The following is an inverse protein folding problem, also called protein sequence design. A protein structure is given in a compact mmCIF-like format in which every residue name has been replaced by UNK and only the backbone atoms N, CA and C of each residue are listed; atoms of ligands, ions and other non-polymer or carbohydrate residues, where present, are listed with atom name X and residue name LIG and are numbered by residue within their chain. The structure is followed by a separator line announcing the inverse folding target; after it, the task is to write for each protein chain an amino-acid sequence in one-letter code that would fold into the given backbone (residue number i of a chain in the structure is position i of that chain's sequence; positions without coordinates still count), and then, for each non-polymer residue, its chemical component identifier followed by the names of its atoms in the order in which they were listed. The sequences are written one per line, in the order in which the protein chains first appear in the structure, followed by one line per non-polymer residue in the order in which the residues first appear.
data_IF_867442283763
#
_entry.id   IF_867442283763
#
_cell.length_a   1.000
_cell.length_b   1.000
_cell.length_c   1.000
_cell.angle_alpha   90.00
_cell.angle_beta   90.00
_cell.angle_gamma   90.00
#
_symmetry.space_group_name_H-M   'P 1'
#
loop_
_entity.id
_entity.type
_entity.pdbx_description
1 polymer ?
#
# COMPACT_ATOMS: atom_id res chain seq x y z
N UNK A 1 -15.61 -31.62 -5.87
CA UNK A 1 -14.94 -30.39 -6.71
C UNK A 1 -14.42 -29.08 -5.42
N UNK A 2 -13.39 -28.90 -5.93
CA UNK A 2 -12.14 -27.86 -5.59
C UNK A 2 -12.30 -26.45 -6.21
N UNK A 3 -12.75 -25.88 -4.89
CA UNK A 3 -12.87 -23.96 -5.60
C UNK A 3 -11.79 -23.40 -5.11
N UNK A 4 -10.73 -22.72 -5.97
CA UNK A 4 -9.85 -21.80 -5.92
C UNK A 4 -10.00 -20.89 -5.05
N UNK A 5 -9.23 -20.16 -4.39
CA UNK A 5 -9.28 -19.08 -3.13
C UNK A 5 -9.50 -17.85 -4.17
N UNK A 6 -8.19 -17.98 -5.23
CA UNK A 6 -7.89 -16.61 -5.87
C UNK A 6 -8.14 -17.66 -7.42
N UNK A 7 -8.40 -16.65 -8.46
CA UNK A 7 -8.13 -16.38 -9.50
C UNK A 7 -8.39 -15.43 -10.21
N UNK A 8 -7.55 -14.51 -10.97
CA UNK A 8 -7.59 -13.71 -11.90
C UNK A 8 -8.63 -13.78 -12.80
N UNK A 9 -8.74 -12.68 -12.94
CA UNK A 9 -10.12 -12.04 -14.30
C UNK A 9 -9.21 -10.92 -15.43
N UNK A 10 -8.62 -12.05 -16.47
CA UNK A 10 -8.16 -11.34 -17.17
C UNK A 10 -9.19 -11.67 -19.02
N UNK A 11 -9.60 -10.86 -19.82
CA UNK A 11 -10.37 -10.96 -20.80
C UNK A 11 -9.82 -10.33 -21.88
N UNK A 12 -11.06 -10.38 -22.92
CA UNK A 12 -10.29 -9.52 -24.24
C UNK A 12 -9.84 -8.21 -24.32
N UNK A 13 -10.16 -7.70 -23.39
CA UNK A 13 -10.28 -6.28 -23.41
C UNK A 13 -8.76 -5.95 -22.72
N UNK A 14 -8.33 -6.41 -21.53
CA UNK A 14 -7.11 -6.59 -21.49
C UNK A 14 -6.06 -7.05 -22.53
N UNK A 15 -6.24 -8.13 -23.06
CA UNK A 15 -5.55 -8.62 -24.26
C UNK A 15 -5.13 -7.63 -25.28
N UNK A 16 -6.22 -6.88 -25.76
CA UNK A 16 -6.20 -5.77 -27.15
C UNK A 16 -5.27 -4.67 -26.19
N UNK A 17 -5.34 -4.47 -25.13
CA UNK A 17 -5.04 -3.12 -24.38
C UNK A 17 -3.20 -3.54 -24.61
N UNK A 18 -2.71 -4.83 -24.39
CA UNK A 18 -1.33 -5.02 -24.29
C UNK A 18 -0.86 -5.19 -25.62
N UNK A 19 -1.64 -6.02 -26.64
CA UNK A 19 -1.42 -5.46 -28.01
C UNK A 19 -1.09 -4.65 -28.61
N UNK A 20 -1.76 -3.88 -27.76
CA UNK A 20 -1.87 -2.01 -28.90
C UNK A 20 -0.42 -1.54 -28.47
N UNK A 21 -0.08 -1.85 -27.47
CA UNK A 21 1.34 -1.85 -26.96
C UNK A 21 3.00 -2.39 -28.22
N UNK A 22 2.27 -3.47 -28.39
CA UNK A 22 3.27 -4.08 -29.33
C UNK A 22 2.79 -3.69 -30.51
N UNK A 23 1.47 -3.06 -31.32
CA UNK A 23 1.47 -2.62 -32.65
C UNK A 23 2.15 -1.57 -32.54
N UNK A 24 2.59 -0.30 -31.51
CA UNK A 24 3.08 0.63 -31.52
C UNK A 24 4.40 0.73 -31.20
N UNK A 25 5.04 -0.65 -30.79
CA UNK A 25 6.54 -1.00 -30.96
C UNK A 25 6.66 -0.16 -29.16
N UNK A 26 5.79 0.07 -28.13
CA UNK A 26 5.88 0.71 -27.23
C UNK A 26 5.97 -0.42 -26.08
N UNK A 27 6.77 -0.77 -25.08
CA UNK A 27 6.51 -1.61 -23.94
C UNK A 27 6.83 -1.31 -22.33
N UNK A 28 7.33 -0.24 -22.15
CA UNK A 28 8.01 0.46 -20.89
C UNK A 28 6.58 1.98 -20.57
N UNK A 29 6.79 2.19 -19.71
CA UNK A 29 6.35 3.68 -19.73
C UNK A 29 6.22 4.94 -20.66
N UNK A 30 5.15 4.89 -20.42
CA UNK A 30 5.12 5.64 -21.69
C UNK A 30 3.19 6.15 -21.99
N UNK A 31 2.74 6.22 -22.89
CA UNK A 31 1.27 7.02 -23.15
C UNK A 31 0.11 5.85 -22.58
N UNK A 32 0.52 4.51 -22.65
CA UNK A 32 -0.61 3.73 -21.80
C UNK A 32 -0.81 4.27 -20.27
N UNK A 33 0.72 3.96 -19.88
CA UNK A 33 0.85 4.50 -18.27
C UNK A 33 -0.12 5.92 -17.83
N UNK A 34 0.27 6.91 -19.06
CA UNK A 34 -0.17 8.39 -18.28
C UNK A 34 -1.53 8.57 -18.37
N UNK A 35 -2.13 7.51 -19.63
CA UNK A 35 -3.65 6.99 -19.54
C UNK A 35 -4.36 6.75 -18.28
N UNK A 36 -3.88 5.52 -17.64
CA UNK A 36 -4.11 5.01 -16.76
C UNK A 36 -3.78 5.64 -15.63
N UNK A 37 -3.07 6.42 -15.47
CA UNK A 37 -2.66 7.62 -14.27
C UNK A 37 -3.74 8.47 -14.08
N UNK A 38 -4.15 9.14 -15.34
CA UNK A 38 -4.92 9.96 -15.71
C UNK A 38 -6.67 9.70 -14.78
N UNK A 39 -6.61 8.17 -15.61
CA UNK A 39 -7.89 7.37 -14.99
C UNK A 39 -7.99 7.32 -13.19
N UNK A 40 -6.70 6.63 -13.00
CA UNK A 40 -6.46 6.61 -11.77
C UNK A 40 -7.19 7.30 -10.77
N UNK A 41 -6.18 8.11 -11.00
CA UNK A 41 -6.56 9.85 -10.54
C UNK A 41 -7.61 10.38 -10.19
N UNK A 42 -8.22 10.31 -11.32
CA UNK A 42 -9.90 10.54 -11.36
C UNK A 42 -10.83 9.87 -10.25
N UNK A 43 -10.32 8.34 -10.94
CA UNK A 43 -11.04 7.39 -10.04
C UNK A 43 -10.77 7.81 -7.84
N UNK A 44 -9.88 7.96 -7.91
CA UNK A 44 -9.12 8.17 -6.52
C UNK A 44 -9.65 9.27 -5.82
N UNK A 45 -9.82 10.24 -6.39
CA UNK A 45 -9.83 12.25 -6.30
C UNK A 45 -8.23 12.17 -5.73
N UNK A 46 -7.47 11.75 -5.63
CA UNK A 46 -5.98 12.03 -5.59
C UNK A 46 -5.66 13.37 -6.76
N UNK A 47 -4.95 14.04 -5.70
CA UNK A 47 -3.88 14.85 -6.87
C UNK A 47 -2.94 14.49 -7.57
N UNK A 48 -2.25 13.74 -6.71
CA UNK A 48 -0.87 13.38 -7.43
C UNK A 48 -0.57 11.73 -7.31
N UNK A 49 -0.19 11.33 -7.69
CA UNK A 49 0.56 9.82 -7.95
C UNK A 49 1.43 9.66 -8.85
N UNK A 50 2.00 8.29 -8.48
CA UNK A 50 3.12 7.84 -8.76
C UNK A 50 2.98 6.33 -9.09
N UNK A 51 3.29 5.61 -10.25
CA UNK A 51 3.35 4.05 -10.23
C UNK A 51 4.36 3.27 -9.47
N UNK A 52 4.88 2.67 -8.75
CA UNK A 52 5.63 1.65 -8.57
C UNK A 52 5.53 0.07 -8.92
N UNK A 53 5.95 -0.79 -9.11
CA UNK A 53 6.09 -1.88 -9.90
C UNK A 53 5.21 -3.06 -8.87
N UNK A 54 4.94 -2.59 -7.24
CA UNK A 54 4.16 -3.39 -6.90
C UNK A 54 3.85 -2.61 -5.07
N UNK A 55 3.26 -3.09 -4.20
CA UNK A 55 2.66 -2.51 -3.63
C UNK A 55 3.61 -2.58 -2.59
N UNK A 56 4.47 -3.20 -2.25
CA UNK A 56 5.79 -3.06 -1.20
C UNK A 56 7.17 -2.10 -1.78
N UNK A 57 7.03 -1.82 -2.69
CA UNK A 57 7.70 -0.97 -3.37
C UNK A 57 7.37 0.35 -3.68
N UNK A 58 5.53 0.30 -3.13
CA UNK A 58 5.05 1.93 -3.16
C UNK A 58 5.03 2.14 -1.65
N UNK A 59 4.63 1.38 -0.91
CA UNK A 59 4.57 1.45 0.67
C UNK A 59 6.43 2.18 0.56
N UNK A 60 7.24 1.23 0.38
CA UNK A 60 8.96 1.64 0.60
C UNK A 60 9.18 3.48 -0.33
N UNK A 61 8.69 3.71 -1.30
CA UNK A 61 8.45 4.94 -2.16
C UNK A 61 8.41 5.68 -1.09
N UNK A 62 6.68 5.82 -0.64
CA UNK A 62 6.55 6.46 0.16
C UNK A 62 7.34 6.85 1.58
N UNK A 63 7.65 5.99 2.37
CA UNK A 63 8.47 5.87 3.35
C UNK A 63 9.61 6.69 3.08
N UNK A 64 10.61 6.46 1.87
CA UNK A 64 11.29 7.20 1.20
C UNK A 64 11.53 8.59 1.25
N UNK A 65 10.26 9.44 0.58
CA UNK A 65 9.68 10.10 0.55
C UNK A 65 9.67 11.40 1.65
N UNK A 66 9.12 10.32 2.74
CA UNK A 66 8.93 10.73 4.21
C UNK A 66 10.27 11.30 4.96
N UNK A 67 11.21 11.05 4.35
CA UNK A 67 12.75 11.03 5.17
C UNK A 67 12.88 9.47 6.18
N UNK A 68 11.74 8.39 6.24
CA UNK A 68 11.86 7.44 6.62
C UNK A 68 13.29 6.78 6.39
N UNK A 69 14.17 6.62 7.70
CA UNK A 69 15.42 5.87 7.62
C UNK A 69 15.98 5.29 8.55
N UNK A 70 17.04 5.13 8.91
CA UNK A 70 17.63 4.77 9.91
C UNK A 70 17.19 5.15 11.40
N UNK A 71 17.45 4.77 12.48
CA UNK A 71 16.80 4.85 13.70
C UNK A 71 14.71 5.28 13.88
N UNK A 72 14.51 4.97 12.92
CA UNK A 72 12.85 5.29 12.57
C UNK A 72 12.12 4.22 13.44
N UNK A 73 11.07 4.53 13.74
CA UNK A 73 10.34 3.12 13.83
C UNK A 73 9.07 3.68 13.27
N UNK A 74 8.14 2.66 12.44
CA UNK A 74 7.01 2.39 11.86
C UNK A 74 6.21 1.39 12.58
N UNK A 75 4.70 2.06 12.87
CA UNK A 75 3.88 1.51 13.78
C UNK A 75 3.43 0.68 12.28
N UNK A 76 3.16 -0.38 12.11
CA UNK A 76 2.69 -1.67 11.29
C UNK A 76 1.55 -2.27 11.70
N UNK A 77 0.05 -2.67 11.68
CA UNK A 77 -0.83 -4.02 12.36
C UNK A 77 -0.03 -5.36 12.18
N UNK A 78 0.07 -6.33 13.47
CA UNK A 78 0.55 -7.48 13.12
C UNK A 78 -0.12 -8.87 12.81
N UNK A 79 -1.42 -8.42 11.57
CA UNK A 79 -2.30 -8.83 11.49
C UNK A 79 -2.17 -7.91 9.66
N UNK A 80 -1.58 -8.32 8.95
CA UNK A 80 -1.35 -8.05 7.08
C UNK A 80 -0.55 -8.56 6.20
N UNK A 81 -0.62 -8.43 5.21
CA UNK A 81 0.44 -9.14 4.49
C UNK A 81 1.92 -8.61 4.35
N UNK A 82 3.12 -9.79 4.92
CA UNK A 82 4.43 -9.55 5.04
C UNK A 82 4.85 -8.18 4.33
N UNK A 83 4.41 -8.12 3.07
CA UNK A 83 4.80 -6.67 2.53
C UNK A 83 4.98 -5.10 3.32
N UNK A 84 3.58 -5.03 3.84
CA UNK A 84 3.89 -4.01 4.74
C UNK A 84 5.31 -3.67 5.74
N UNK A 85 5.79 -4.78 6.41
CA UNK A 85 6.54 -5.05 7.37
C UNK A 85 8.30 -4.58 6.62
N UNK A 86 7.99 -5.48 5.03
CA UNK A 86 9.12 -5.64 4.52
C UNK A 86 9.39 -4.36 3.78
N UNK A 87 8.55 -3.72 3.24
CA UNK A 87 8.86 -1.81 3.20
C UNK A 87 9.40 -0.97 3.88
N UNK A 88 9.11 -1.29 5.00
CA UNK A 88 9.45 -0.56 6.39
C UNK A 88 11.27 -0.59 6.16
N UNK A 89 11.07 -2.33 6.69
CA UNK A 89 12.54 -2.76 6.83
C UNK A 89 13.54 -2.22 5.43
N UNK A 90 13.30 -2.22 3.83
CA UNK A 90 14.04 -1.77 2.95
C UNK A 90 14.08 -0.45 3.02
N UNK A 91 13.06 0.42 4.10
CA UNK A 91 13.34 2.07 4.07
C UNK A 91 14.89 1.93 4.80
N UNK A 92 15.34 1.32 6.02
CA UNK A 92 15.96 1.49 6.82
C UNK A 92 15.24 1.18 8.34
N UNK A 93 14.06 1.47 8.41
CA UNK A 93 13.28 1.60 9.62
C UNK A 93 13.50 -0.15 10.16
N UNK A 94 12.69 0.42 11.52
CA UNK A 94 12.52 -0.87 11.96
C UNK A 94 10.73 -1.00 12.14
N UNK A 95 10.44 -1.95 11.70
CA UNK A 95 8.51 -2.23 11.85
C UNK A 95 8.30 -2.61 13.22
N UNK A 96 7.37 -1.84 13.70
CA UNK A 96 6.82 -1.99 14.90
C UNK A 96 5.55 -2.11 15.40
N UNK A 97 5.44 -3.89 15.62
CA UNK A 97 3.76 -4.75 15.26
C UNK A 97 3.11 -3.93 16.87
N UNK A 98 1.86 -3.81 16.18
CA UNK A 98 0.59 -3.60 16.61
C UNK A 98 -0.69 -4.19 16.74
N UNK A 99 -1.07 -4.68 18.00
CA UNK A 99 -1.97 -5.76 17.76
C UNK A 99 -3.43 -5.23 16.95
N UNK A 100 -3.94 -6.07 16.11
CA UNK A 100 -5.35 -5.40 15.61
C UNK A 100 -6.72 -5.64 16.33
N UNK A 101 -7.93 -5.02 16.58
CA UNK A 101 -8.97 -4.77 17.15
C UNK A 101 -9.64 -6.20 16.78
N UNK A 102 -10.13 -7.43 17.09
CA UNK A 102 -10.18 -8.70 16.83
C UNK A 102 -11.56 -8.59 16.08
N UNK A 103 -12.27 -7.54 16.60
CA UNK A 103 -13.82 -7.76 15.75
C UNK A 103 -13.95 -7.31 13.62
N UNK A 104 -12.38 -6.12 13.80
CA UNK A 104 -12.15 -5.50 12.33
C UNK A 104 -11.25 -5.71 11.36
N UNK A 105 -10.40 -6.53 12.32
CA UNK A 105 -8.99 -6.43 12.10
C UNK A 105 -8.10 -5.33 11.68
N UNK A 106 -8.30 -4.11 12.20
CA UNK A 106 -8.19 -3.14 11.91
C UNK A 106 -6.71 -2.81 12.76
N UNK A 107 -6.13 -2.03 12.61
CA UNK A 107 -5.51 -1.76 14.06
C UNK A 107 -5.99 -0.75 14.99
N UNK A 108 -5.54 -1.33 16.11
CA UNK A 108 -5.67 -0.59 17.31
C UNK A 108 -5.30 0.73 17.76
N UNK A 109 -5.80 1.87 17.83
CA UNK A 109 -4.93 3.01 18.01
C UNK A 109 -4.28 3.61 19.77
N UNK A 110 -5.42 2.58 20.01
CA UNK A 110 -5.15 2.34 21.85
C UNK A 110 -3.85 1.55 22.28
N UNK A 111 -3.71 0.56 21.50
CA UNK A 111 -2.20 -0.66 21.56
C UNK A 111 -1.41 0.60 20.22
N UNK A 112 -1.37 1.41 19.85
CA UNK A 112 -0.79 1.90 18.95
C UNK A 112 -0.22 3.11 19.97
N UNK A 113 -0.87 3.82 20.59
CA UNK A 113 -0.47 4.86 21.42
C UNK A 113 0.80 4.23 22.70
N UNK A 114 0.28 2.83 23.27
CA UNK A 114 1.30 2.52 23.95
C UNK A 114 2.76 2.20 23.39
N UNK A 115 2.81 1.94 22.28
CA UNK A 115 3.80 1.24 21.38
C UNK A 115 4.82 2.74 20.75
N UNK A 116 4.21 4.22 21.17
CA UNK A 116 4.87 4.94 20.85
C UNK A 116 6.16 5.40 21.63
N UNK A 117 7.45 5.85 20.58
CA UNK A 117 8.18 6.01 21.34
C UNK A 117 8.62 7.25 20.72
N UNK A 118 10.23 7.88 21.43
CA UNK A 118 10.26 9.41 20.55
C UNK A 118 11.09 9.05 19.36
N UNK A 119 11.46 7.47 18.97
CA UNK A 119 11.75 7.20 17.32
C UNK A 119 10.57 6.93 16.45
N UNK A 120 9.22 6.66 16.90
CA UNK A 120 8.08 6.51 15.73
C UNK A 120 7.80 7.42 15.08
N UNK A 121 7.94 7.59 13.96
CA UNK A 121 8.28 8.32 12.25
C UNK A 121 6.76 8.15 11.92
N UNK A 122 6.31 6.99 11.46
CA UNK A 122 4.91 6.64 10.90
C UNK A 122 4.13 5.41 11.62
N UNK A 123 2.71 6.01 10.79
CA UNK A 123 2.06 4.58 11.38
C UNK A 123 1.24 3.86 9.96
N UNK A 124 1.18 2.97 9.48
CA UNK A 124 0.91 2.56 8.58
C UNK A 124 -0.71 1.51 8.67
N UNK A 125 -1.65 2.30 8.30
CA UNK A 125 -2.75 1.15 8.81
C UNK A 125 -3.14 0.54 7.39
N UNK A 126 -3.89 -0.29 7.62
CA UNK A 126 -3.73 -1.82 6.38
C UNK A 126 -5.47 -2.02 6.03
N UNK A 127 -6.19 -1.59 5.05
CA UNK A 127 -7.78 -1.84 4.82
C UNK A 127 -7.78 -3.58 4.09
N UNK A 128 -7.23 -4.23 5.49
CA UNK A 128 -7.64 -6.04 5.47
C UNK A 128 -8.69 -6.41 4.72
N UNK A 129 -8.40 -7.06 3.73
CA UNK A 129 -9.70 -7.65 3.02
C UNK A 129 -10.56 -6.38 2.47
N UNK A 130 -9.69 -5.69 2.07
CA UNK A 130 -10.75 -4.22 1.45
C UNK A 130 -11.60 -3.85 2.08
N UNK A 131 -11.56 -4.39 3.38
CA UNK A 131 -12.60 -3.59 4.87
C UNK A 131 -11.73 -1.93 4.95
N UNK A 132 -12.28 -0.70 4.90
CA UNK A 132 -11.80 0.47 5.03
C UNK A 132 -11.50 0.51 6.81
N UNK A 133 -9.91 0.96 6.81
CA UNK A 133 -10.22 1.51 8.16
C UNK A 133 -10.99 2.77 8.27
N UNK A 134 -10.95 2.91 9.71
CA UNK A 134 -11.39 4.15 10.14
C UNK A 134 -10.40 5.76 10.17
N UNK A 135 -9.80 5.61 9.19
CA UNK A 135 -8.93 6.88 8.76
C UNK A 135 -9.47 8.11 9.46
N UNK A 136 -10.44 8.08 10.35
CA UNK A 136 -10.70 9.65 11.21
C UNK A 136 -10.01 8.79 12.44
N UNK A 137 -9.92 7.95 12.74
CA UNK A 137 -9.41 7.89 14.24
C UNK A 137 -7.62 7.59 14.36
N UNK A 138 -7.46 7.22 13.00
CA UNK A 138 -5.73 6.81 12.22
C UNK A 138 -5.11 8.84 12.82
N UNK A 139 -5.77 9.11 11.91
CA UNK A 139 -5.27 11.02 11.61
C UNK A 139 -5.77 11.78 12.85
N UNK A 140 -6.57 11.28 13.84
CA UNK A 140 -6.51 11.59 14.70
C UNK A 140 -5.71 11.61 16.02
N UNK A 141 -5.35 10.24 15.91
CA UNK A 141 -3.98 9.84 16.04
C UNK A 141 -2.45 10.31 16.21
N UNK A 142 -2.22 10.14 14.61
CA UNK A 142 -1.33 10.36 14.18
C UNK A 142 -0.57 12.00 14.18
#
# INVERSE_FOLDING_TARGET
MKVPQFSPWVGRDEYDSIKSCFDINWITEGPKTSEFKDQLLKLTGAKFGVFAPNGTLAIYLGLKAMGVGSDDEVLVPDFTFIGTATAVEMAGARPVFVEVNRRNFQIDTEKASVALTKNTRAIIPVHIYGTAVNMTAVCSFA
#
